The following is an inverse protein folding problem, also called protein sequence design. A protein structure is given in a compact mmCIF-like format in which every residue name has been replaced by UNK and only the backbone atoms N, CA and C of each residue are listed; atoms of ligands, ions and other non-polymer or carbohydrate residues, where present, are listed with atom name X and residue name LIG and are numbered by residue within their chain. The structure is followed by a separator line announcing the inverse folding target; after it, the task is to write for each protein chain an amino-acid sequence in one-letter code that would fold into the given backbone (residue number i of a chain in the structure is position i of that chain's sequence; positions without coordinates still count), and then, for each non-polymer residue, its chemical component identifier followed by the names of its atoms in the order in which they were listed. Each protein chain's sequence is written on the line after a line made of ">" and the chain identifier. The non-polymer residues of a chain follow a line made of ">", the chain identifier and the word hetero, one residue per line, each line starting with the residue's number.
data_IF_322537352859
#
_entry.id   IF_322537352859
#
_cell.length_a   1.000
_cell.length_b   1.000
_cell.length_c   1.000
_cell.angle_alpha   90.00
_cell.angle_beta   90.00
_cell.angle_gamma   90.00
#
_symmetry.space_group_name_H-M   'P 1'
#
loop_
_entity.id
_entity.type
_entity.pdbx_description
1 polymer ?
#
# COMPACT_ATOMS: atom_id res chain seq x y z
N UNK A 1 -0.16 3.09 22.21
CA UNK A 1 -1.31 3.51 21.47
C UNK A 1 -1.66 4.37 20.25
N UNK A 2 -2.00 3.57 19.77
CA UNK A 2 -1.83 4.20 18.03
C UNK A 2 -2.98 5.15 17.97
N UNK A 3 -3.13 5.96 16.90
CA UNK A 3 -4.36 6.61 16.27
C UNK A 3 -4.62 6.96 15.11
N UNK A 4 -6.23 6.92 14.22
CA UNK A 4 -6.40 7.28 13.41
C UNK A 4 -7.24 8.13 12.91
N UNK A 5 -6.94 9.39 12.20
CA UNK A 5 -7.36 9.76 11.58
C UNK A 5 -8.50 9.82 10.96
N UNK A 6 -9.80 10.38 10.78
CA UNK A 6 -11.12 9.91 9.52
C UNK A 6 -11.69 10.97 9.82
N UNK A 7 -11.65 11.78 8.31
CA UNK A 7 -12.35 12.71 7.81
C UNK A 7 -13.18 12.38 6.68
N UNK A 8 -14.10 12.98 6.49
CA UNK A 8 -15.05 13.45 5.01
C UNK A 8 -15.39 14.86 4.44
N UNK A 9 -15.62 14.75 3.40
CA UNK A 9 -16.21 16.07 3.49
C UNK A 9 -18.16 15.77 3.45
N UNK A 10 -18.35 14.95 3.35
CA UNK A 10 -19.75 14.74 3.59
C UNK A 10 -19.82 14.28 4.98
N UNK A 11 -20.81 15.05 5.47
CA UNK A 11 -20.86 15.11 7.30
C UNK A 11 -21.64 13.31 7.25
N UNK A 12 -22.15 12.85 6.38
CA UNK A 12 -22.92 11.14 6.32
C UNK A 12 -22.03 10.45 6.42
N UNK A 13 -21.00 10.58 5.64
CA UNK A 13 -19.99 9.38 5.50
C UNK A 13 -18.88 9.49 6.58
N UNK A 14 -18.63 10.46 7.38
CA UNK A 14 -18.20 10.65 8.61
C UNK A 14 -18.85 9.92 9.57
N UNK A 15 -20.27 9.81 9.91
CA UNK A 15 -21.14 9.54 10.90
C UNK A 15 -21.18 7.48 10.31
N UNK A 16 -20.95 7.41 9.13
CA UNK A 16 -21.13 5.74 8.33
C UNK A 16 -19.58 5.33 8.83
N UNK A 17 -18.54 5.89 8.91
CA UNK A 17 -17.18 5.22 9.38
C UNK A 17 -17.12 5.25 11.01
N UNK A 18 -17.64 6.19 11.50
CA UNK A 18 -17.66 6.03 13.05
C UNK A 18 -18.69 4.88 13.38
N UNK A 19 -20.10 4.84 12.93
CA UNK A 19 -20.94 3.61 13.22
C UNK A 19 -19.68 2.22 12.77
N UNK A 20 -19.84 2.06 11.57
CA UNK A 20 -18.78 1.04 10.90
C UNK A 20 -17.58 0.67 12.45
N UNK A 21 -17.30 1.64 12.75
CA UNK A 21 -16.07 1.46 14.38
C UNK A 21 -16.74 0.72 15.22
N UNK A 22 -17.57 1.80 15.22
CA UNK A 22 -18.04 1.17 16.74
C UNK A 22 -19.23 0.50 17.17
N UNK A 23 -20.11 0.01 16.02
CA UNK A 23 -21.06 -1.09 15.87
C UNK A 23 -20.59 -2.38 15.80
N UNK A 24 -19.40 -2.31 14.12
CA UNK A 24 -19.06 -3.22 13.43
C UNK A 24 -17.80 -3.90 13.80
N UNK A 25 -17.06 -3.03 14.58
CA UNK A 25 -15.88 -3.09 15.09
C UNK A 25 -14.72 -3.17 13.73
N UNK A 26 -15.13 -2.33 12.53
CA UNK A 26 -14.18 -2.51 11.81
C UNK A 26 -13.75 -0.66 11.22
N UNK A 27 -12.41 -1.36 10.42
CA UNK A 27 -11.86 0.27 10.22
C UNK A 27 -11.52 0.07 8.57
N UNK A 28 -11.71 1.16 8.02
CA UNK A 28 -11.27 1.16 6.12
C UNK A 28 -10.17 1.39 6.06
N UNK A 29 -9.16 0.66 5.21
CA UNK A 29 -8.07 0.46 4.66
C UNK A 29 -8.31 1.32 3.42
N UNK A 30 -7.82 2.35 2.89
CA UNK A 30 -7.70 3.54 2.25
C UNK A 30 -6.66 2.25 0.64
N UNK A 31 -7.22 2.22 -0.59
CA UNK A 31 -6.52 1.95 -1.82
C UNK A 31 -5.04 2.64 -2.17
N UNK A 32 -4.31 2.39 -1.94
CA UNK A 32 -2.47 2.90 -1.58
C UNK A 32 -2.20 3.89 -2.49
N UNK A 33 -3.55 3.27 -4.27
CA UNK A 33 -3.26 4.14 -5.63
C UNK A 33 -3.45 5.32 -5.57
N UNK A 34 -4.13 5.58 -4.35
CA UNK A 34 -5.46 7.01 -4.14
C UNK A 34 -3.99 7.95 -3.29
N UNK A 35 -2.94 7.69 -2.55
CA UNK A 35 -2.21 8.26 -2.12
C UNK A 35 -1.79 9.14 -2.60
N UNK A 36 -1.95 10.65 -2.03
CA UNK A 36 -1.20 11.62 -2.69
C UNK A 36 0.08 12.16 -3.04
N UNK A 37 0.88 11.55 -1.91
CA UNK A 37 2.14 11.51 -2.20
C UNK A 37 2.95 10.34 -3.42
N UNK A 38 3.04 10.57 -4.25
CA UNK A 38 3.89 9.92 -5.27
C UNK A 38 5.14 9.16 -4.85
N UNK A 39 5.55 8.95 -3.93
CA UNK A 39 6.83 8.22 -3.27
C UNK A 39 5.96 7.68 -2.43
N UNK A 40 4.99 7.62 -2.09
CA UNK A 40 4.50 6.57 -1.03
C UNK A 40 4.33 5.23 -2.07
N UNK A 41 4.71 4.08 -1.84
CA UNK A 41 4.19 2.74 -2.21
C UNK A 41 4.76 2.72 -2.97
N UNK A 42 6.15 3.45 -3.85
CA UNK A 42 6.75 2.95 -4.94
C UNK A 42 7.93 1.99 -4.93
N UNK A 43 6.72 0.79 -5.15
CA UNK A 43 7.14 -0.78 -5.13
C UNK A 43 8.45 -0.57 -7.04
N UNK A 44 9.60 -0.53 -6.71
CA UNK A 44 10.17 -0.95 -7.64
C UNK A 44 10.26 -2.33 -8.29
N UNK A 45 9.70 -2.90 -9.45
CA UNK A 45 9.77 -4.03 -9.73
C UNK A 45 10.69 -4.17 -10.92
N UNK A 46 11.98 -4.81 -10.64
CA UNK A 46 12.77 -4.97 -11.64
C UNK A 46 13.61 -5.83 -12.61
N UNK A 47 13.80 -6.41 -13.72
CA UNK A 47 13.96 -7.62 -14.10
C UNK A 47 15.44 -7.99 -14.29
N UNK A 48 15.97 -6.77 -13.80
CA UNK A 48 17.88 -7.01 -13.40
C UNK A 48 17.88 -8.26 -12.21
N UNK A 49 18.33 -9.04 -12.20
CA UNK A 49 18.89 -10.18 -11.67
C UNK A 49 20.83 -10.37 -11.51
N UNK A 50 21.00 -10.70 -10.31
CA UNK A 50 22.21 -11.12 -9.70
C UNK A 50 22.33 -12.24 -11.25
N UNK A 51 23.78 -12.32 -10.62
CA UNK A 51 24.15 -13.53 -12.14
C UNK A 51 23.53 -15.00 -11.63
N UNK A 52 23.42 -15.47 -10.33
CA UNK A 52 22.50 -16.40 -9.68
C UNK A 52 21.05 -16.36 -10.09
N UNK A 53 20.61 -15.35 -10.09
CA UNK A 53 19.20 -14.96 -10.75
C UNK A 53 18.88 -15.39 -12.04
N UNK A 54 20.21 -14.42 -12.87
CA UNK A 54 19.62 -14.88 -14.21
C UNK A 54 19.84 -16.66 -14.74
N UNK A 55 21.13 -17.22 -14.06
CA UNK A 55 21.09 -18.39 -14.11
C UNK A 55 20.02 -18.93 -14.11
N UNK A 56 19.53 -19.14 -12.76
CA UNK A 56 18.45 -20.28 -12.32
C UNK A 56 17.03 -20.01 -13.36
N UNK A 57 16.75 -18.54 -13.81
CA UNK A 57 15.83 -18.02 -14.74
C UNK A 57 15.81 -18.84 -15.69
N UNK A 58 17.44 -18.81 -16.81
CA UNK A 58 17.40 -19.00 -18.02
C UNK A 58 17.05 -20.58 -17.77
N UNK A 59 17.66 -21.27 -16.83
CA UNK A 59 17.53 -22.84 -16.42
C UNK A 59 16.31 -23.14 -16.83
N UNK A 60 15.35 -22.46 -16.43
CA UNK A 60 13.70 -22.66 -15.82
C UNK A 60 13.29 -22.40 -17.24
N UNK A 61 13.69 -21.85 -17.91
CA UNK A 61 13.15 -21.44 -19.67
C UNK A 61 13.95 -22.05 -20.41
N UNK A 62 14.75 -22.88 -20.43
CA UNK A 62 15.66 -23.82 -20.88
C UNK A 62 16.40 -22.58 -22.14
N UNK A 63 16.51 -21.61 -21.92
CA UNK A 63 17.70 -20.61 -22.46
C UNK A 63 19.10 -20.51 -22.33
N UNK A 64 19.59 -19.50 -22.93
CA UNK A 64 21.18 -19.81 -22.53
C UNK A 64 21.58 -18.76 -22.17
N UNK A 65 21.90 -18.18 -20.48
CA UNK A 65 22.47 -17.22 -19.70
C UNK A 65 22.88 -15.99 -20.59
N UNK A 66 23.92 -16.30 -21.22
CA UNK A 66 24.72 -15.46 -22.21
C UNK A 66 24.12 -14.80 -22.96
N UNK A 67 23.03 -15.57 -23.49
CA UNK A 67 21.70 -14.27 -24.48
C UNK A 67 20.92 -13.23 -23.37
N UNK A 68 21.22 -12.93 -22.20
CA UNK A 68 20.39 -12.02 -21.22
C UNK A 68 20.33 -10.83 -21.99
N UNK A 69 21.95 -9.94 -21.59
CA UNK A 69 22.10 -8.85 -22.08
C UNK A 69 21.15 -8.30 -23.41
N UNK A 70 21.20 -9.54 -24.40
CA UNK A 70 20.34 -9.25 -25.99
C UNK A 70 18.93 -9.59 -25.63
N UNK A 71 18.52 -10.14 -24.87
CA UNK A 71 17.07 -10.55 -24.47
C UNK A 71 16.53 -8.99 -23.74
N UNK A 72 17.31 -8.62 -22.67
CA UNK A 72 16.96 -7.39 -21.80
C UNK A 72 17.27 -6.16 -22.66
N UNK A 73 17.76 -6.10 -23.86
CA UNK A 73 18.32 -4.76 -24.84
C UNK A 73 16.26 -5.25 -25.84
N UNK A 74 16.06 -6.15 -26.14
CA UNK A 74 15.07 -6.27 -27.04
C UNK A 74 13.95 -6.32 -25.94
N UNK A 75 13.59 -6.61 -25.24
CA UNK A 75 12.80 -6.71 -24.21
C UNK A 75 12.49 -5.40 -23.24
N UNK A 76 13.12 -4.31 -23.46
CA UNK A 76 13.11 -3.57 -22.85
C UNK A 76 11.76 -2.43 -22.47
N UNK A 77 11.31 -2.50 -23.28
CA UNK A 77 9.56 -1.69 -23.21
C UNK A 77 8.72 -2.86 -22.42
N UNK A 78 8.79 -4.32 -23.01
CA UNK A 78 7.74 -5.17 -22.57
C UNK A 78 8.10 -4.99 -20.95
N UNK A 79 9.37 -5.28 -20.48
CA UNK A 79 9.73 -4.90 -19.25
C UNK A 79 9.53 -4.53 -18.41
N UNK A 80 9.00 -2.75 -18.75
CA UNK A 80 8.36 -1.83 -18.13
C UNK A 80 7.07 -2.16 -17.67
N UNK A 81 6.67 -2.63 -19.02
CA UNK A 81 4.98 -2.20 -19.05
C UNK A 81 4.80 -3.27 -18.20
N UNK A 82 5.34 -4.66 -18.06
CA UNK A 82 4.96 -5.65 -17.20
C UNK A 82 5.35 -5.07 -15.81
N UNK A 83 6.39 -4.50 -15.63
CA UNK A 83 6.45 -4.60 -14.27
C UNK A 83 5.58 -3.00 -13.72
N UNK A 84 4.90 -2.19 -14.59
CA UNK A 84 3.86 -1.31 -14.31
C UNK A 84 2.61 -1.81 -14.21
N UNK A 85 2.00 -3.01 -14.84
CA UNK A 85 0.75 -3.84 -14.15
C UNK A 85 1.48 -4.72 -12.97
N UNK A 86 2.61 -5.61 -13.05
CA UNK A 86 2.72 -5.97 -11.74
C UNK A 86 2.66 -5.12 -10.67
N UNK A 87 2.86 -3.69 -10.94
CA UNK A 87 2.61 -3.17 -9.45
C UNK A 87 1.32 -2.54 -8.97
N UNK A 88 0.74 -2.27 -9.94
CA UNK A 88 -0.48 -2.27 -10.21
C UNK A 88 -1.74 -3.14 -9.56
N UNK A 89 -1.20 -4.55 -9.83
CA UNK A 89 -1.69 -5.83 -9.82
C UNK A 89 -1.54 -6.02 -7.98
N UNK A 90 -0.07 -6.05 -7.93
CA UNK A 90 0.07 -5.89 -6.03
C UNK A 90 -0.67 -5.02 -5.23
N UNK A 91 -0.60 -3.89 -5.51
CA UNK A 91 -1.48 -2.63 -5.39
C UNK A 91 -2.78 -3.15 -5.03
N UNK A 92 -3.55 -3.31 -5.71
CA UNK A 92 -4.98 -3.81 -5.95
C UNK A 92 -4.95 -4.82 -4.93
N UNK A 93 -4.01 -5.47 -4.28
CA UNK A 93 -4.48 -6.72 -3.38
C UNK A 93 -4.71 -5.88 -1.35
N UNK A 94 -3.56 -4.87 -1.82
CA UNK A 94 -3.48 -4.39 -0.05
C UNK A 94 -4.61 -3.19 0.02
N UNK A 95 -5.20 -3.33 1.51
CA UNK A 95 -5.27 -1.79 1.94
C UNK A 95 -4.56 -1.58 3.16
N UNK A 96 -4.44 -0.24 3.15
CA UNK A 96 -3.42 0.39 3.79
C UNK A 96 -4.04 1.10 5.07
N UNK A 97 -3.81 1.22 6.00
CA UNK A 97 -4.21 1.67 7.38
C UNK A 97 -3.04 2.87 8.23
N UNK A 98 -3.84 3.74 7.74
CA UNK A 98 -2.28 4.79 8.13
C UNK A 98 -2.93 5.41 9.72
N UNK A 99 -1.80 5.01 10.55
CA UNK A 99 -1.68 5.33 11.87
C UNK A 99 -0.57 5.68 12.59
N UNK A 100 -0.57 6.91 13.51
CA UNK A 100 0.40 7.59 13.92
C UNK A 100 0.52 7.58 15.79
N UNK A 101 1.57 7.41 16.20
CA UNK A 101 1.66 7.68 17.66
C UNK A 101 0.82 9.21 18.54
N UNK A 102 0.72 9.81 17.86
CA UNK A 102 0.30 11.34 18.30
C UNK A 102 -0.96 11.53 17.97
N UNK A 103 -1.44 11.51 19.15
CA UNK A 103 -3.34 11.75 19.16
C UNK A 103 -3.80 13.56 18.90
N UNK A 104 -2.39 14.41 19.28
CA UNK A 104 -2.49 15.96 18.76
C UNK A 104 -1.80 15.84 18.01
N UNK A 105 -1.55 15.55 16.85
CA UNK A 105 -0.86 16.17 15.36
C UNK A 105 -1.87 17.15 14.21
N UNK A 106 -1.61 18.08 14.66
CA UNK A 106 -2.40 19.32 13.94
C UNK A 106 -2.32 19.02 12.31
N UNK A 107 -0.95 18.33 11.69
CA UNK A 107 -0.93 18.12 10.30
C UNK A 107 -1.93 16.79 10.50
N UNK A 108 -1.86 15.86 10.87
CA UNK A 108 -3.15 14.72 11.25
C UNK A 108 -4.34 15.22 10.82
N UNK A 109 -4.99 16.38 11.33
CA UNK A 109 -6.15 17.04 11.79
C UNK A 109 -6.57 17.13 10.36
N UNK A 110 -5.54 18.23 9.71
CA UNK A 110 -5.49 19.05 8.85
C UNK A 110 -5.76 18.38 7.57
N UNK A 111 -5.20 17.11 7.47
CA UNK A 111 -4.76 16.33 6.53
C UNK A 111 -5.74 15.31 6.11
N UNK A 112 -6.17 14.34 7.22
CA UNK A 112 -7.14 12.74 7.52
C UNK A 112 -8.36 13.31 7.66
N UNK A 113 -8.36 14.57 8.70
CA UNK A 113 -9.91 15.04 9.03
C UNK A 113 -10.23 15.49 8.44
N UNK A 114 -10.20 16.50 7.02
CA UNK A 114 -10.65 17.31 6.13
C UNK A 114 -11.11 18.75 7.32
N UNK A 115 -9.66 19.33 7.33
CA UNK A 115 -9.16 20.63 8.15
C UNK A 115 -10.46 20.76 9.50
N UNK A 116 -10.12 19.56 10.61
CA UNK A 116 -10.69 19.07 11.52
C UNK A 116 -12.11 18.72 12.15
N UNK A 117 -12.66 18.22 10.95
CA UNK A 117 -14.46 17.92 10.66
C UNK A 117 -14.17 16.40 10.61
N UNK A 118 -13.47 16.18 11.16
CA UNK A 118 -14.03 14.39 11.53
C UNK A 118 -13.90 14.05 12.97
N UNK A 119 -12.99 12.80 13.16
CA UNK A 119 -12.94 12.49 14.61
C UNK A 119 -11.41 11.67 13.91
N UNK A 120 -11.11 11.30 15.73
CA UNK A 120 -9.51 10.43 15.91
C UNK A 120 -10.21 9.29 16.44
N UNK A 121 -9.58 7.75 16.22
CA UNK A 121 -9.69 7.10 17.08
C UNK A 121 -8.19 6.27 17.48
N UNK A 122 -8.25 6.19 18.85
CA UNK A 122 -7.26 5.47 19.57
C UNK A 122 -7.39 4.16 19.58
N UNK A 123 -6.15 3.44 19.17
CA UNK A 123 -5.97 2.32 19.37
C UNK A 123 -5.35 1.28 20.67
N UNK A 124 -5.23 0.77 21.15
CA UNK A 124 -4.18 0.09 21.90
C UNK A 124 -3.55 -0.67 21.32
N UNK A 125 -2.40 -0.74 21.55
CA UNK A 125 -0.92 -1.27 20.98
C UNK A 125 -0.67 -2.74 21.36
N UNK A 126 -1.63 -3.00 22.36
CA UNK A 126 -1.49 -4.38 22.14
C UNK A 126 -2.06 -5.72 21.48
N UNK A 127 -1.44 -5.18 20.08
CA UNK A 127 -1.98 -6.33 19.47
C UNK A 127 -0.55 -7.74 19.20
N UNK A 128 -0.99 -9.00 19.87
CA UNK A 128 -0.63 -10.05 20.34
C UNK A 128 -0.18 -10.81 18.51
N UNK A 129 -0.47 -10.49 17.73
CA UNK A 129 -0.12 -11.12 15.99
C UNK A 129 -0.94 -10.16 15.30
N UNK A 130 -0.17 -10.79 14.22
CA UNK A 130 -0.54 -9.91 12.72
C UNK A 130 -2.15 -10.62 12.64
N UNK A 131 -2.41 -11.74 12.88
CA UNK A 131 -4.26 -12.75 12.87
C UNK A 131 -4.88 -11.70 12.96
N UNK A 132 -4.69 -10.92 14.49
CA UNK A 132 -5.75 -10.19 14.17
C UNK A 132 -6.62 -8.63 13.35
N UNK A 133 -5.81 -9.23 11.96
CA UNK A 133 -6.38 -8.02 10.62
C UNK A 133 -7.09 -8.81 9.76
N UNK A 134 -8.16 -9.57 9.92
CA UNK A 134 -8.86 -10.01 8.82
C UNK A 134 -9.32 -9.11 7.83
N UNK A 135 -8.57 -9.02 6.59
CA UNK A 135 -8.38 -8.60 5.13
C UNK A 135 -9.86 -8.89 4.23
#
# INVERSE_FOLDING_TARGET
>A
MLYKYIGDHNPSEVLKNLKRFVEDGTISASDPRGFNDPSEFKINFSFKGSPSQIERYFKEINAIPDMYEEWMESHRIVCNEMAVETRDLCLKQFGVVCLTPFEKNGLMWSHYSVSHKGFCIGFDDEFETIDDFIF
#
